data_IF_736786365599
#
_entry.id   IF_736786365599
#
_cell.length_a   1.000
_cell.length_b   1.000
_cell.length_c   1.000
_cell.angle_alpha   90.00
_cell.angle_beta   90.00
_cell.angle_gamma   90.00
#
_symmetry.space_group_name_H-M   'P 1'
#
loop_
_entity.id
_entity.type
_entity.pdbx_description
1 polymer ?
#
# COMPACT_ATOMS: atom_id res chain seq x y z
N UNK A 1 3.53 3.84 -10.20
CA UNK A 1 2.11 2.93 -11.07
C UNK A 1 1.13 3.59 -10.92
N UNK A 2 -0.16 3.13 -11.95
CA UNK A 2 -1.20 3.78 -11.73
C UNK A 2 -2.25 2.30 -11.85
N UNK A 3 -3.19 2.30 -10.96
CA UNK A 3 -4.02 0.59 -11.36
C UNK A 3 -5.19 1.11 -12.55
N UNK A 4 -5.16 1.23 -14.01
CA UNK A 4 -5.65 1.81 -14.29
C UNK A 4 -6.77 0.39 -15.13
N UNK A 5 -6.99 -0.22 -14.27
CA UNK A 5 -8.51 -0.73 -14.07
C UNK A 5 -9.06 -0.64 -12.81
N UNK A 6 -8.94 0.46 -11.85
CA UNK A 6 -9.68 1.06 -10.99
C UNK A 6 -10.52 1.28 -11.19
N UNK A 7 -11.92 1.51 -10.59
CA UNK A 7 -12.93 2.41 -10.96
C UNK A 7 -12.82 3.94 -10.87
N UNK A 8 -12.99 4.91 -11.55
CA UNK A 8 -12.89 6.34 -11.40
C UNK A 8 -13.60 6.66 -10.12
N UNK A 9 -14.60 6.13 -10.06
CA UNK A 9 -15.87 6.52 -8.65
C UNK A 9 -15.79 5.87 -7.58
N UNK A 10 -14.64 5.19 -7.25
CA UNK A 10 -14.33 4.55 -5.95
C UNK A 10 -12.97 4.82 -5.79
N UNK A 11 -12.86 4.21 -4.20
CA UNK A 11 -11.85 4.52 -3.40
C UNK A 11 -11.03 3.34 -3.64
N UNK A 12 -9.69 2.95 -3.64
CA UNK A 12 -8.55 1.73 -3.21
C UNK A 12 -8.46 1.86 -1.43
N UNK A 13 -8.83 0.91 -0.91
CA UNK A 13 -8.24 1.31 0.87
C UNK A 13 -6.92 0.45 0.66
N UNK A 14 -6.13 0.69 0.91
CA UNK A 14 -4.59 -0.19 1.46
C UNK A 14 -5.07 -0.15 3.75
N UNK A 15 -4.63 -1.27 3.41
CA UNK A 15 -4.47 -1.61 4.99
C UNK A 15 -2.78 -2.46 5.41
N UNK A 16 -1.95 -1.85 5.66
CA UNK A 16 -0.48 -1.91 5.95
C UNK A 16 -0.42 -1.94 7.38
N UNK A 17 0.48 -3.33 7.93
CA UNK A 17 1.04 -3.51 8.92
C UNK A 17 2.48 -4.01 8.46
N UNK A 18 3.90 -3.96 10.11
CA UNK A 18 4.87 -4.23 9.97
C UNK A 18 4.95 -5.13 11.22
N UNK A 19 5.87 -5.98 11.12
CA UNK A 19 6.23 -6.80 12.31
C UNK A 19 8.06 -6.00 12.64
N UNK A 20 8.78 -4.98 12.01
CA UNK A 20 9.88 -4.88 11.72
C UNK A 20 10.32 -4.14 13.16
N UNK A 21 11.21 -3.60 14.21
CA UNK A 21 10.98 -2.98 15.45
C UNK A 21 11.24 -1.98 14.79
N UNK A 22 10.43 -1.04 14.71
CA UNK A 22 10.50 0.68 14.32
C UNK A 22 11.22 1.15 15.03
N UNK A 23 10.93 1.06 16.56
CA UNK A 23 11.62 1.96 17.81
C UNK A 23 13.00 1.57 17.64
N UNK A 24 13.44 0.56 17.08
CA UNK A 24 14.87 0.03 16.89
C UNK A 24 15.74 0.65 15.53
N UNK A 25 14.97 1.75 15.10
CA UNK A 25 15.31 2.37 13.80
C UNK A 25 15.18 1.66 12.47
N UNK A 26 14.29 0.25 12.31
CA UNK A 26 13.65 -0.05 11.15
C UNK A 26 12.67 1.07 10.50
N UNK A 27 12.49 0.91 9.46
CA UNK A 27 11.57 2.14 8.55
C UNK A 27 10.61 0.39 7.83
N UNK A 28 9.38 0.62 7.96
CA UNK A 28 8.32 -0.06 7.54
C UNK A 28 8.13 0.09 5.64
N UNK A 29 8.58 1.22 5.40
CA UNK A 29 8.33 1.83 3.97
C UNK A 29 7.83 2.99 4.08
N UNK A 30 7.18 3.09 2.70
CA UNK A 30 6.10 4.36 2.75
C UNK A 30 5.29 4.16 1.45
N UNK A 31 4.33 4.63 1.43
CA UNK A 31 3.15 5.13 0.37
C UNK A 31 3.20 6.36 0.01
N UNK A 32 3.65 6.24 -1.73
CA UNK A 32 3.88 7.68 -2.05
C UNK A 32 2.71 7.58 -2.71
N UNK A 33 2.23 9.45 -3.26
CA UNK A 33 1.08 10.09 -3.44
C UNK A 33 1.96 11.48 -4.38
N UNK A 34 2.07 10.93 -5.39
CA UNK A 34 3.48 11.68 -6.85
C UNK A 34 2.20 13.08 -6.63
N UNK A 35 0.78 12.84 -7.20
CA UNK A 35 -0.01 14.32 -7.52
C UNK A 35 0.08 15.05 -6.23
N UNK A 36 -0.12 14.62 -4.81
CA UNK A 36 -0.11 15.30 -3.54
C UNK A 36 1.22 15.54 -3.24
N UNK A 37 2.28 15.19 -3.77
CA UNK A 37 3.47 15.66 -3.44
C UNK A 37 3.92 14.90 -1.95
N UNK A 38 2.86 13.83 -1.26
CA UNK A 38 2.83 13.03 0.27
C UNK A 38 3.34 11.99 0.23
N UNK A 39 3.26 11.42 1.03
CA UNK A 39 3.45 10.16 1.73
C UNK A 39 3.05 9.58 3.13
N UNK A 40 2.58 8.63 3.09
CA UNK A 40 2.16 8.19 4.24
C UNK A 40 3.28 6.94 4.73
N UNK A 41 3.66 7.09 6.24
CA UNK A 41 4.61 6.21 6.94
C UNK A 41 4.70 5.13 7.00
N UNK A 42 4.58 3.79 6.75
CA UNK A 42 3.97 2.10 6.86
C UNK A 42 4.81 1.92 8.19
N UNK A 43 5.12 2.87 9.24
CA UNK A 43 5.40 1.97 10.48
C UNK A 43 4.33 1.58 11.52
N UNK A 44 3.17 1.55 11.46
CA UNK A 44 2.19 0.74 12.16
C UNK A 44 1.33 0.37 11.60
N UNK A 45 0.41 -0.43 12.69
CA UNK A 45 -1.31 -0.69 11.35
C UNK A 45 -1.77 0.19 10.69
N UNK A 46 -1.76 0.90 9.64
CA UNK A 46 -1.96 1.72 8.88
C UNK A 46 -3.39 1.39 7.90
N UNK A 47 -4.36 2.40 7.52
CA UNK A 47 -5.66 2.44 6.63
C UNK A 47 -5.45 3.31 5.96
N UNK A 48 -5.00 3.51 4.33
CA UNK A 48 -5.19 4.29 3.45
C UNK A 48 -5.98 4.58 2.23
N UNK A 49 -6.80 5.48 2.58
CA UNK A 49 -7.92 5.66 1.54
C UNK A 49 -7.28 6.44 0.41
N UNK A 50 -7.02 5.94 -1.41
CA UNK A 50 -6.34 7.11 -1.91
C UNK A 50 -7.05 6.63 -2.89
N UNK A 51 -7.22 7.44 -4.68
CA UNK A 51 -7.38 6.51 -5.86
C UNK A 51 -6.25 5.85 -6.22
N UNK A 52 -6.37 4.61 -6.68
CA UNK A 52 -5.22 3.55 -7.54
C UNK A 52 -5.42 3.80 -8.74
N UNK A 53 -6.08 4.97 -9.50
CA UNK A 53 -5.85 5.55 -10.78
C UNK A 53 -4.76 7.20 -10.79
N UNK A 54 -4.26 7.51 -9.76
CA UNK A 54 -3.60 8.68 -9.42
C UNK A 54 -1.68 7.86 -9.32
N UNK A 55 -0.84 8.49 -9.58
CA UNK A 55 0.72 7.56 -9.35
C UNK A 55 0.71 7.78 -7.81
N UNK A 56 1.04 6.65 -7.70
CA UNK A 56 1.47 6.38 -6.62
C UNK A 56 2.67 5.19 -6.50
N UNK A 57 3.20 4.46 -5.28
CA UNK A 57 4.04 4.13 -5.14
C UNK A 57 4.49 3.55 -4.06
N UNK A 58 4.95 2.28 -3.25
CA UNK A 58 5.69 1.95 -2.23
C UNK A 58 7.04 2.00 -1.93
N UNK A 59 7.69 2.59 -1.26
CA UNK A 59 9.47 1.42 -0.97
C UNK A 59 9.28 0.23 0.32
N UNK A 60 10.66 -0.28 0.00
CA UNK A 60 10.56 -2.03 0.86
C UNK A 60 10.79 -0.80 2.35
N UNK A 61 10.40 -2.05 3.06
CA UNK A 61 10.95 -2.02 4.70
C UNK A 61 12.59 -1.73 4.40
N UNK A 62 12.90 -1.41 5.31
CA UNK A 62 14.29 -0.73 5.69
C UNK A 62 15.27 -1.55 7.04
N UNK A 63 16.32 -2.23 6.77
CA UNK A 63 16.76 -2.87 8.25
C UNK A 63 17.34 -0.96 9.01
N UNK A 64 17.20 -0.94 10.17
CA UNK A 64 18.27 -0.28 10.93
C UNK A 64 19.94 -0.18 10.83
N UNK A 65 20.41 0.65 10.54
CA UNK A 65 22.04 1.20 9.94
C UNK A 65 22.56 0.08 10.87
N UNK A 66 23.40 -0.84 10.27
CA UNK A 66 24.15 -1.19 11.22
C UNK A 66 23.64 -2.59 12.73
N UNK A 67 22.55 -2.88 12.06
CA UNK A 67 21.81 -3.78 12.75
C UNK A 67 21.69 -5.39 12.27
N UNK A 68 22.26 -6.24 13.23
CA UNK A 68 21.59 -7.50 13.06
C UNK A 68 20.15 -7.83 12.89
N UNK A 69 20.45 -8.95 11.48
CA UNK A 69 18.76 -9.54 11.07
C UNK A 69 18.77 -10.34 11.83
N UNK A 70 18.44 -10.92 13.45
CA UNK A 70 18.22 -12.04 13.64
C UNK A 70 17.36 -13.11 13.01
N UNK A 71 16.38 -12.31 12.42
CA UNK A 71 14.87 -13.01 12.06
C UNK A 71 14.56 -12.35 10.87
N UNK A 72 13.91 -12.59 9.63
CA UNK A 72 13.39 -12.13 8.72
C UNK A 72 12.19 -11.37 9.23
N UNK A 73 11.95 -10.04 9.21
CA UNK A 73 10.68 -8.97 9.16
C UNK A 73 9.84 -8.83 7.45
N UNK A 74 8.59 -8.52 7.93
CA UNK A 74 7.68 -9.04 6.99
C UNK A 74 7.43 -7.13 7.12
N UNK A 75 6.67 -6.97 5.87
CA UNK A 75 5.27 -5.85 5.79
C UNK A 75 4.26 -6.28 5.25
N UNK A 76 3.24 -6.50 5.53
CA UNK A 76 1.87 -6.97 4.82
C UNK A 76 0.90 -5.58 4.43
N UNK A 77 0.83 -6.09 2.95
CA UNK A 77 -0.46 -5.10 2.69
C UNK A 77 -1.24 -5.33 1.96
N UNK A 78 -2.15 -5.58 2.40
CA UNK A 78 -3.80 -5.71 1.67
C UNK A 78 -4.40 -4.28 0.85
N UNK A 79 -4.54 -4.35 -0.09
CA UNK A 79 -5.31 -3.57 -0.79
C UNK A 79 -6.64 -4.24 -1.28
N UNK A 80 -7.84 -3.52 -1.05
CA UNK A 80 -8.87 -3.48 -1.85
C UNK A 80 -9.44 -2.43 -3.00
N UNK A 81 -9.35 -2.87 -4.11
CA UNK A 81 -9.59 -2.16 -5.20
C UNK A 81 -11.13 -2.50 -6.01
N UNK A 82 -12.20 -1.58 -6.19
CA UNK A 82 -13.76 -2.42 -6.97
C UNK A 82 -12.88 -1.81 -8.27
N UNK A 83 -12.48 -3.10 -9.47
CA UNK A 83 -12.46 -3.17 -10.13
C UNK A 83 -13.67 -2.14 -11.28
N UNK A 84 -13.16 -1.33 -12.20
CA UNK A 84 -14.39 -0.54 -13.17
C UNK A 84 -15.25 -1.58 -13.83
N UNK A 85 -14.97 -2.84 -14.63
CA UNK A 85 -15.55 -3.93 -14.56
C UNK A 85 -16.95 -4.33 -13.88
N UNK A 86 -16.28 -4.31 -12.68
CA UNK A 86 -17.25 -4.66 -11.38
C UNK A 86 -18.21 -3.60 -11.21
N UNK A 87 -17.88 -2.08 -11.00
CA UNK A 87 -19.09 -1.23 -10.80
C UNK A 87 -19.53 -1.00 -12.10
N UNK A 88 -19.11 -0.86 -13.59
CA UNK A 88 -20.21 -0.68 -14.77
C UNK A 88 -21.01 -1.63 -14.37
N UNK A 89 -21.25 -2.46 -13.72
CA UNK A 89 -22.43 -3.54 -14.62
C UNK A 89 -21.73 -4.70 -15.10
N UNK A 90 -20.59 -4.43 -16.04
CA UNK A 90 -20.36 -5.39 -17.04
C UNK A 90 -19.84 -6.27 -16.78
N UNK A 91 -19.29 -6.55 -15.42
CA UNK A 91 -18.77 -8.06 -14.79
C UNK A 91 -19.53 -9.50 -15.39
N UNK A 92 -18.99 -10.19 -16.37
CA UNK A 92 -19.79 -11.43 -16.01
C UNK A 92 -18.87 -12.90 -15.70
N UNK A 93 -19.32 -12.42 -14.32
CA UNK A 93 -18.61 -13.91 -13.53
C UNK A 93 -19.00 -15.18 -13.73
N UNK A 94 -18.20 -15.97 -14.47
CA UNK A 94 -18.40 -17.48 -14.82
C UNK A 94 -17.40 -18.34 -13.98
N UNK A 95 -18.63 -18.93 -12.48
CA UNK A 95 -18.01 -19.72 -12.23
C UNK A 95 -18.01 -21.71 -12.57
#
# INVERSE_FOLDING_TARGET
HRDTKDSIAATTVLFAWTDAPVEEGFEGGRIYFTELGAYGVLNSFIIENFSGRETHGGTPPRGAKGAIIDKPYVRVAIVLYPPSLVMSGNAVYNI
#
